data_IF_428891575983
#
_entry.id   IF_428891575983
#
_cell.length_a   1.000
_cell.length_b   1.000
_cell.length_c   1.000
_cell.angle_alpha   90.00
_cell.angle_beta   90.00
_cell.angle_gamma   90.00
#
_symmetry.space_group_name_H-M   'P 1'
#
loop_
_entity.id
_entity.type
_entity.pdbx_description
1 polymer ?
#
# COMPACT_ATOMS: atom_id res chain seq x y z
N UNK A 1 12.23 -34.90 14.41
CA UNK A 1 11.52 -33.42 15.32
C UNK A 1 11.55 -32.63 13.83
N UNK A 2 9.97 -32.02 13.04
CA UNK A 2 9.28 -31.65 11.95
C UNK A 2 9.44 -30.22 12.71
N UNK A 3 9.81 -29.04 12.28
CA UNK A 3 9.88 -27.78 13.02
C UNK A 3 8.22 -27.27 13.07
N UNK A 4 8.13 -26.84 14.21
CA UNK A 4 7.00 -26.46 14.73
C UNK A 4 6.77 -25.40 13.10
N UNK A 5 5.63 -25.68 12.88
CA UNK A 5 5.15 -24.28 11.36
C UNK A 5 5.47 -23.00 11.81
N UNK A 6 5.96 -21.99 11.44
CA UNK A 6 5.92 -20.43 11.83
C UNK A 6 4.33 -20.16 11.90
N UNK A 7 3.75 -19.18 12.73
CA UNK A 7 2.49 -18.87 12.88
C UNK A 7 2.63 -17.80 12.20
N UNK A 8 1.18 -17.47 11.44
CA UNK A 8 1.44 -15.89 11.25
C UNK A 8 1.50 -14.72 11.79
N UNK A 9 1.53 -14.78 12.99
CA UNK A 9 1.99 -13.66 14.05
C UNK A 9 3.31 -13.78 14.19
N UNK A 10 4.23 -14.68 13.63
CA UNK A 10 5.71 -14.80 13.29
C UNK A 10 5.89 -13.74 12.49
N UNK A 11 5.26 -13.72 11.30
CA UNK A 11 5.55 -13.17 9.90
C UNK A 11 5.37 -11.32 10.13
N UNK A 12 4.87 -11.35 10.92
CA UNK A 12 4.26 -9.99 11.05
C UNK A 12 4.46 -9.16 12.48
N UNK A 13 4.93 -7.94 12.09
CA UNK A 13 5.88 -6.89 12.94
C UNK A 13 4.59 -5.98 12.98
N UNK A 14 4.65 -5.94 14.75
CA UNK A 14 3.13 -4.48 14.79
C UNK A 14 3.93 -3.85 16.10
N UNK A 15 3.95 -2.19 16.05
CA UNK A 15 4.99 -1.48 17.12
C UNK A 15 4.09 -0.14 16.82
N UNK A 16 3.81 0.89 17.65
CA UNK A 16 3.69 2.50 17.89
C UNK A 16 5.49 2.99 17.36
N UNK A 17 5.03 4.19 16.64
CA UNK A 17 5.62 5.23 16.73
C UNK A 17 5.45 6.16 18.02
N UNK A 18 6.33 6.59 18.66
CA UNK A 18 5.31 7.42 19.93
C UNK A 18 6.44 8.98 19.09
N UNK A 19 5.25 9.99 19.02
CA UNK A 19 5.57 11.32 18.66
C UNK A 19 4.34 12.09 18.81
N UNK A 20 4.93 13.64 19.61
CA UNK A 20 3.93 14.87 19.96
C UNK A 20 3.26 15.29 18.54
N UNK A 21 4.12 15.43 17.27
CA UNK A 21 3.73 15.68 15.99
C UNK A 21 1.70 15.07 15.75
N UNK A 22 1.37 15.88 15.15
CA UNK A 22 0.07 15.67 14.67
C UNK A 22 0.33 15.09 13.17
N UNK A 23 1.08 14.03 13.31
CA UNK A 23 0.68 13.12 11.65
C UNK A 23 -0.22 13.42 11.03
N UNK A 24 -1.88 13.05 11.30
CA UNK A 24 -2.95 12.91 10.46
C UNK A 24 -2.68 14.16 9.89
N UNK A 25 -2.75 15.45 10.52
CA UNK A 25 -2.64 16.66 9.39
C UNK A 25 -1.71 16.76 8.76
N UNK A 26 -0.45 16.39 9.28
CA UNK A 26 0.63 16.95 8.51
C UNK A 26 0.73 16.08 7.00
N UNK A 27 -0.06 14.35 7.47
CA UNK A 27 0.09 13.73 6.24
C UNK A 27 -1.22 14.14 5.72
N UNK A 28 -2.50 14.87 6.04
CA UNK A 28 -3.65 14.96 5.58
C UNK A 28 -3.12 16.04 3.93
N UNK A 29 -2.29 17.18 4.87
CA UNK A 29 -2.08 18.13 4.20
C UNK A 29 -0.94 18.22 3.18
N UNK A 30 -0.05 16.56 3.58
CA UNK A 30 1.18 16.56 2.15
C UNK A 30 0.40 15.68 1.14
N UNK A 31 -0.75 15.22 0.77
CA UNK A 31 -1.30 14.74 -0.07
C UNK A 31 -2.33 15.25 -0.76
N UNK A 32 -2.78 15.51 -2.45
CA UNK A 32 -3.72 15.79 -3.35
C UNK A 32 -4.53 14.69 -2.94
N UNK A 33 -5.84 15.05 -2.31
CA UNK A 33 -6.88 13.82 -2.60
C UNK A 33 -7.65 13.27 -3.43
N UNK A 34 -7.77 11.55 -3.58
CA UNK A 34 -8.56 11.41 -5.25
C UNK A 34 -9.84 10.59 -4.23
N UNK A 35 -11.39 10.89 -4.50
CA UNK A 35 -12.63 10.10 -4.53
C UNK A 35 -12.32 8.83 -5.30
N UNK A 36 -12.13 7.61 -4.43
CA UNK A 36 -11.75 6.73 -5.39
C UNK A 36 -13.17 5.40 -4.66
N UNK A 37 -13.72 6.07 -3.84
CA UNK A 37 -14.96 4.84 -3.79
C UNK A 37 -16.14 5.82 -2.09
N UNK A 38 -17.00 5.40 -2.11
CA UNK A 38 -17.72 5.67 -0.74
C UNK A 38 -16.90 5.63 0.43
N UNK A 39 -16.94 7.01 1.25
CA UNK A 39 -16.01 7.09 2.17
C UNK A 39 -15.13 6.69 1.74
N UNK A 40 -14.05 6.62 0.77
CA UNK A 40 -12.68 6.48 0.17
C UNK A 40 -12.13 7.72 -0.18
N UNK A 41 -10.63 8.18 0.09
CA UNK A 41 -10.02 8.78 -0.47
C UNK A 41 -8.53 8.42 -0.62
N UNK A 42 -8.02 8.44 -1.57
CA UNK A 42 -6.43 7.97 -1.59
C UNK A 42 -5.48 8.50 -2.47
N UNK A 43 -3.98 8.09 -2.50
CA UNK A 43 -3.41 9.19 -3.62
C UNK A 43 -2.18 8.45 -3.48
N UNK A 44 -1.61 8.26 -4.83
CA UNK A 44 -0.20 7.21 -4.71
C UNK A 44 0.82 8.38 -4.64
N UNK A 45 1.96 8.07 -3.91
CA UNK A 45 2.94 8.73 -3.97
C UNK A 45 4.31 7.89 -3.82
N UNK A 46 5.57 8.73 -4.40
CA UNK A 46 6.69 8.24 -4.77
C UNK A 46 7.69 9.04 -4.38
N UNK A 47 9.05 7.97 -4.00
CA UNK A 47 10.58 8.77 -3.41
C UNK A 47 11.54 9.26 -4.97
N UNK A 48 10.92 10.10 -5.76
CA UNK A 48 11.24 10.11 -7.47
C UNK A 48 13.18 10.35 -7.34
N UNK A 49 13.52 9.46 -8.21
CA UNK A 49 14.87 9.80 -8.20
C UNK A 49 15.59 10.06 -9.82
N UNK A 50 16.16 10.89 -9.38
CA UNK A 50 16.73 12.08 -10.89
C UNK A 50 17.16 10.59 -12.22
N UNK A 51 18.31 9.69 -11.69
CA UNK A 51 18.73 8.48 -12.29
C UNK A 51 17.88 7.37 -12.56
N UNK A 52 17.01 7.05 -11.49
CA UNK A 52 16.30 5.44 -11.77
C UNK A 52 14.79 6.15 -12.47
N UNK A 53 14.14 7.55 -11.89
CA UNK A 53 13.07 7.76 -12.42
C UNK A 53 11.73 8.02 -11.22
N UNK A 54 10.59 7.45 -11.71
CA UNK A 54 8.87 7.28 -10.76
C UNK A 54 9.00 6.01 -10.53
N UNK A 55 9.56 5.36 -8.86
CA UNK A 55 8.93 4.10 -8.68
C UNK A 55 7.49 3.64 -9.06
N UNK A 56 6.64 2.85 -9.62
CA UNK A 56 6.00 2.50 -9.79
C UNK A 56 5.03 1.04 -9.03
N UNK A 57 3.70 1.07 -8.92
CA UNK A 57 3.55 0.23 -8.27
C UNK A 57 2.04 -0.01 -8.48
N UNK A 58 1.74 -0.70 -9.96
CA UNK A 58 0.68 -0.95 -10.60
C UNK A 58 -0.52 -1.47 -9.56
N UNK A 59 -1.45 -1.31 -9.47
CA UNK A 59 -2.71 -1.17 -8.69
C UNK A 59 -4.22 -2.05 -9.44
N UNK A 60 -5.00 -2.46 -9.19
CA UNK A 60 -6.42 -2.49 -9.32
C UNK A 60 -7.20 -1.28 -9.49
N UNK A 61 -6.89 0.15 -8.71
CA UNK A 61 -7.71 1.12 -8.33
C UNK A 61 -7.36 1.89 -9.28
N UNK A 62 -8.27 2.49 -10.01
CA UNK A 62 -8.07 3.83 -11.08
C UNK A 62 -8.02 4.49 -11.03
N UNK A 63 -6.65 5.53 -10.24
CA UNK A 63 -6.14 6.52 -10.09
C UNK A 63 -5.82 7.41 -11.02
N UNK A 64 -6.55 8.93 -10.81
CA UNK A 64 -6.69 9.95 -11.97
C UNK A 64 -5.93 10.60 -11.95
N UNK A 65 -5.25 11.05 -10.97
CA UNK A 65 -3.87 12.08 -10.74
C UNK A 65 -2.81 11.82 -10.69
N UNK A 66 -2.13 12.49 -11.10
CA UNK A 66 -0.48 11.48 -11.28
C UNK A 66 0.06 10.95 -9.93
N UNK A 67 1.27 10.28 -9.71
CA UNK A 67 1.42 10.11 -8.96
C UNK A 67 2.43 11.35 -8.12
N UNK A 68 2.37 11.32 -6.67
CA UNK A 68 3.12 12.51 -6.20
C UNK A 68 4.26 12.55 -5.80
N UNK A 69 5.21 13.14 -5.48
CA UNK A 69 6.52 13.13 -4.87
C UNK A 69 6.50 12.89 -3.58
N UNK A 70 7.17 12.50 -2.71
CA UNK A 70 7.52 12.08 -1.46
C UNK A 70 7.84 13.84 -0.52
N UNK A 71 6.84 14.05 0.09
CA UNK A 71 7.28 14.95 0.72
C UNK A 71 8.28 14.91 1.77
N UNK A 72 8.74 15.50 2.94
CA UNK A 72 9.31 15.20 4.16
C UNK A 72 8.55 14.66 5.45
N UNK A 73 7.44 14.81 4.87
CA UNK A 73 6.76 14.08 6.64
C UNK A 73 6.72 12.73 5.76
N UNK A 74 6.61 12.12 4.70
CA UNK A 74 6.73 11.00 4.18
C UNK A 74 7.83 10.20 4.39
N UNK A 75 9.19 11.09 3.99
CA UNK A 75 10.43 10.24 4.17
C UNK A 75 10.57 10.59 5.46
N UNK A 76 10.90 10.77 6.37
CA UNK A 76 10.69 10.73 7.77
C UNK A 76 10.32 9.92 8.72
N UNK A 77 8.76 9.63 7.72
CA UNK A 77 7.80 8.73 8.75
C UNK A 77 8.42 7.08 7.72
N UNK A 78 9.09 7.35 6.53
CA UNK A 78 9.53 6.09 6.42
C UNK A 78 10.77 5.66 6.53
N UNK A 79 11.64 6.63 7.18
CA UNK A 79 12.52 5.98 7.49
C UNK A 79 12.79 5.60 8.89
N UNK A 80 11.73 6.72 10.02
CA UNK A 80 11.47 6.15 11.43
C UNK A 80 11.07 4.26 11.34
N UNK A 81 10.19 4.13 10.49
CA UNK A 81 9.32 2.96 10.62
C UNK A 81 11.00 1.70 9.84
N UNK A 82 11.88 2.37 9.22
CA UNK A 82 12.51 1.68 8.60
C UNK A 82 13.47 1.03 10.05
N UNK A 83 13.76 2.33 10.49
CA UNK A 83 14.97 1.99 11.60
C UNK A 83 14.17 1.50 12.53
N UNK A 84 12.95 1.27 13.16
CA UNK A 84 12.48 1.07 14.34
C UNK A 84 12.20 -0.56 13.98
N UNK A 85 12.10 -1.08 12.48
CA UNK A 85 11.68 -2.61 12.03
C UNK A 85 12.92 -3.34 12.06
N UNK A 86 14.32 -2.40 11.55
CA UNK A 86 15.59 -3.04 10.68
C UNK A 86 15.25 -3.71 10.00
N UNK A 87 14.11 -2.97 8.61
CA UNK A 87 14.32 -2.89 7.48
C UNK A 87 15.53 -2.24 7.17
N UNK A 88 16.24 -3.46 5.76
CA UNK A 88 17.66 -2.49 5.22
C UNK A 88 16.81 -1.82 4.03
N UNK A 89 15.97 -2.35 3.15
CA UNK A 89 15.67 -1.80 1.81
C UNK A 89 14.95 -0.61 2.08
N UNK A 90 15.30 0.52 1.32
CA UNK A 90 14.26 2.04 1.64
C UNK A 90 12.95 2.04 0.90
N UNK A 91 11.82 2.66 1.31
CA UNK A 91 10.76 2.17 0.82
C UNK A 91 10.71 3.66 -0.18
N UNK A 92 10.36 3.64 -1.63
CA UNK A 92 10.27 4.38 -2.64
C UNK A 92 8.72 4.71 -3.33
N UNK A 93 7.51 3.57 -2.56
CA UNK A 93 6.39 3.80 -2.90
C UNK A 93 5.65 4.42 -1.87
N UNK A 94 4.36 4.96 -1.72
CA UNK A 94 3.54 4.42 -0.85
C UNK A 94 2.08 4.84 -1.51
N UNK A 95 1.19 4.32 -1.22
CA UNK A 95 -0.25 4.66 -1.31
C UNK A 95 -0.67 5.04 0.44
N UNK A 96 -1.20 6.51 0.36
CA UNK A 96 -2.01 6.91 1.23
C UNK A 96 -3.42 7.00 1.14
N UNK A 97 -4.16 6.93 2.49
CA UNK A 97 -5.94 6.58 1.68
C UNK A 97 -6.32 7.09 3.34
N UNK A 98 -7.41 7.80 3.22
CA UNK A 98 -8.16 8.09 3.82
C UNK A 98 -9.55 7.45 4.22
N UNK A 99 -10.17 7.38 4.91
CA UNK A 99 -11.28 6.57 5.23
C UNK A 99 -11.96 7.26 6.44
N UNK A 100 -13.47 7.07 5.89
CA UNK A 100 -14.81 7.82 7.16
C UNK A 100 -15.11 6.53 7.48
N UNK A 101 -16.31 6.62 8.30
CA UNK A 101 -16.66 5.33 8.94
C UNK A 101 -17.67 4.94 7.79
N UNK A 102 -17.79 5.98 6.74
CA UNK A 102 -18.85 4.79 5.62
C UNK A 102 -18.31 3.36 4.97
N UNK A 103 -16.87 3.96 5.03
CA UNK A 103 -16.24 2.93 4.54
C UNK A 103 -15.72 1.61 5.88
N UNK A 104 -15.97 1.06 5.64
CA UNK A 104 -16.20 -0.01 6.79
C UNK A 104 -15.68 -1.62 6.69
N UNK A 105 -15.29 -1.96 5.14
CA UNK A 105 -14.47 -2.95 4.94
C UNK A 105 -13.93 -3.09 3.72
N UNK A 106 -13.07 -3.93 3.27
CA UNK A 106 -12.59 -4.21 2.09
C UNK A 106 -12.44 -5.79 2.05
N UNK A 107 -12.41 -6.30 1.00
CA UNK A 107 -11.70 -7.49 0.53
C UNK A 107 -10.72 -7.61 1.08
N UNK A 108 -10.42 -9.48 1.71
CA UNK A 108 -9.20 -9.97 1.75
C UNK A 108 -8.16 -9.91 0.09
N UNK A 109 -6.71 -9.18 0.51
CA UNK A 109 -6.14 -9.62 -0.77
C UNK A 109 -4.66 -9.42 -0.31
N UNK A 110 -3.66 -10.09 -1.09
CA UNK A 110 -2.31 -9.82 -0.68
C UNK A 110 -2.43 -8.30 -1.44
N UNK A 111 -1.29 -7.42 -1.10
CA UNK A 111 -1.17 -6.76 -2.15
C UNK A 111 -0.46 -6.78 -3.33
N UNK A 112 -0.71 -6.10 -4.22
CA UNK A 112 0.05 -6.70 -5.03
C UNK A 112 1.74 -6.28 -5.86
N UNK A 113 1.58 -8.08 -6.17
CA UNK A 113 3.64 -7.88 -6.31
C UNK A 113 4.25 -8.12 -7.04
N UNK A 114 3.28 -7.68 -8.20
CA UNK A 114 4.15 -7.76 -9.56
C UNK A 114 5.60 -6.77 -9.49
N UNK A 115 5.37 -5.44 -9.08
CA UNK A 115 6.19 -4.22 -8.82
C UNK A 115 7.12 -4.18 -7.60
N UNK A 116 6.79 -4.99 -6.83
CA UNK A 116 7.44 -5.25 -5.50
C UNK A 116 9.03 -6.02 -6.12
N UNK A 117 9.93 -5.13 -4.82
CA UNK A 117 11.61 -5.90 -4.90
C UNK A 117 11.25 -6.88 -3.71
N UNK A 118 11.59 -8.23 -3.77
CA UNK A 118 11.52 -9.44 -3.53
C UNK A 118 12.05 -9.44 -2.06
N UNK A 119 12.86 -8.73 -1.44
CA UNK A 119 13.59 -9.08 -0.27
C UNK A 119 13.19 -7.64 0.58
N UNK A 120 11.60 -7.14 0.13
CA UNK A 120 11.55 -5.88 0.44
C UNK A 120 10.41 -6.16 1.54
N UNK A 121 9.51 -5.04 2.20
CA UNK A 121 8.70 -4.77 3.20
C UNK A 121 7.35 -4.09 3.04
N UNK A 122 6.32 -4.40 3.49
CA UNK A 122 5.47 -3.37 3.57
C UNK A 122 4.77 -3.69 4.70
N UNK A 123 5.11 -2.02 4.47
CA UNK A 123 4.48 -1.05 6.07
C UNK A 123 3.17 -0.35 6.12
N UNK A 124 2.39 -0.99 7.04
CA UNK A 124 1.07 0.35 6.83
C UNK A 124 0.99 1.35 8.30
N UNK A 125 1.36 1.94 8.08
CA UNK A 125 0.93 3.30 9.22
C UNK A 125 -0.02 3.59 9.12
N UNK A 126 -0.62 3.52 10.45
CA UNK A 126 -2.34 4.29 11.07
C UNK A 126 -1.92 5.57 11.71
N UNK A 127 -2.83 6.39 11.49
CA UNK A 127 -3.11 7.50 12.79
C UNK A 127 -4.47 8.10 12.25
N UNK A 128 -5.07 8.85 13.49
CA UNK A 128 -6.76 9.26 13.28
C UNK A 128 -6.64 10.84 14.00
N UNK A 129 -7.61 10.99 13.12
CA UNK A 129 -8.42 12.49 13.29
C UNK A 129 -8.63 13.03 14.88
N UNK A 130 -8.97 12.51 15.78
CA UNK A 130 -9.50 12.33 16.68
C UNK A 130 -8.69 11.07 17.47
N UNK A 131 -7.28 11.22 18.18
CA UNK A 131 -6.34 10.28 19.06
C UNK A 131 -7.19 9.61 20.11
N UNK A 132 -8.12 10.50 20.84
CA UNK A 132 -8.49 10.19 22.15
C UNK A 132 -9.88 9.34 22.20
N UNK A 133 -10.24 8.94 20.89
CA UNK A 133 -11.14 7.93 21.06
C UNK A 133 -10.55 6.50 20.30
N UNK A 134 -11.09 5.48 21.13
CA UNK A 134 -10.76 3.87 20.90
C UNK A 134 -10.28 3.86 18.77
N UNK A 135 -9.39 3.35 18.58
CA UNK A 135 -8.81 3.24 17.67
C UNK A 135 -10.44 2.06 16.77
N UNK A 136 -11.12 2.16 15.94
CA UNK A 136 -12.28 1.81 15.70
C UNK A 136 -11.50 0.56 14.77
N UNK A 137 -10.58 0.45 14.11
CA UNK A 137 -10.07 -0.18 12.92
C UNK A 137 -8.90 -1.46 13.48
N UNK A 138 -8.86 -2.43 12.63
CA UNK A 138 -8.57 -3.30 12.58
C UNK A 138 -8.08 -4.26 11.46
N UNK A 139 -6.66 -4.79 11.08
CA UNK A 139 -6.51 -5.44 9.62
C UNK A 139 -6.67 -6.87 10.38
N UNK A 140 -7.11 -7.25 9.54
CA UNK A 140 -7.71 -8.84 9.49
C UNK A 140 -6.75 -9.54 8.49
N UNK A 141 -5.84 -10.50 9.35
CA UNK A 141 -4.60 -11.53 8.29
C UNK A 141 -5.04 -12.85 8.61
N UNK A 142 -5.00 -13.27 7.00
CA UNK A 142 -5.56 -14.82 7.10
C UNK A 142 -4.60 -15.46 6.03
N UNK A 143 -4.20 -16.61 6.60
CA UNK A 143 -3.59 -17.67 6.12
C UNK A 143 -4.07 -18.36 4.43
N UNK A 144 -2.97 -18.07 3.20
CA UNK A 144 -3.81 -19.02 2.20
C UNK A 144 -3.60 -20.27 2.18
N UNK A 145 -3.00 -20.90 2.92
CA UNK A 145 -2.57 -22.20 3.23
C UNK A 145 -2.58 -22.60 4.27
N UNK A 146 -3.12 -22.48 5.25
CA UNK A 146 -4.06 -22.44 7.19
C UNK A 146 -5.77 -22.24 6.81
N UNK A 147 -6.02 -23.38 6.83
CA UNK A 147 -7.44 -22.77 6.51
C UNK A 147 -7.84 -22.66 8.36
N UNK A 148 -8.71 -21.47 8.50
CA UNK A 148 -9.00 -21.12 9.23
C UNK A 148 -7.82 -19.78 10.33
N UNK A 149 -7.05 -20.55 9.49
CA UNK A 149 -5.74 -19.94 10.56
C UNK A 149 -5.99 -17.70 10.17
N UNK A 150 -5.87 -16.78 11.41
CA UNK A 150 -5.93 -16.05 10.92
C UNK A 150 -5.74 -15.07 12.39
N UNK A 151 -5.14 -13.93 12.42
CA UNK A 151 -4.85 -12.79 13.34
C UNK A 151 -5.82 -11.41 13.33
N UNK A 152 -5.89 -11.30 14.03
CA UNK A 152 -6.47 -9.56 14.31
C UNK A 152 -5.75 -8.54 15.20
N UNK A 153 -5.35 -7.53 14.17
CA UNK A 153 -4.14 -6.50 14.31
C UNK A 153 -5.10 -5.59 14.83
N UNK A 154 -5.32 -4.51 15.78
CA UNK A 154 -5.76 -2.98 16.52
C UNK A 154 -5.07 -1.91 15.40
N UNK A 155 -5.21 -1.33 14.47
CA UNK A 155 -4.84 -0.60 13.66
C UNK A 155 -4.45 0.85 14.48
N UNK A 156 -3.95 0.99 15.37
CA UNK A 156 -3.91 1.92 16.78
C UNK A 156 -3.48 3.13 16.27
N UNK A 157 -3.62 4.04 16.95
CA UNK A 157 -3.08 5.91 16.64
C UNK A 157 -1.25 5.52 16.66
N UNK A 158 -0.72 5.99 15.38
CA UNK A 158 0.80 5.66 15.52
C UNK A 158 1.06 4.81 15.60
N UNK A 159 0.18 3.89 15.22
CA UNK A 159 0.67 2.41 15.20
C UNK A 159 1.10 1.41 13.63
N UNK A 160 1.80 0.60 13.82
CA UNK A 160 2.38 0.11 12.24
C UNK A 160 2.55 -1.07 12.28
N UNK A 161 2.67 -1.87 10.62
CA UNK A 161 1.94 -3.14 10.58
C UNK A 161 2.64 -3.15 9.83
N UNK A 162 3.98 -4.46 9.77
CA UNK A 162 4.95 -4.24 8.50
C UNK A 162 5.05 -5.93 8.91
N UNK A 163 5.05 -6.78 7.07
CA UNK A 163 5.39 -7.75 6.77
C UNK A 163 6.35 -7.70 5.50
N UNK A 164 7.29 -8.87 5.42
CA UNK A 164 7.64 -9.29 3.98
C UNK A 164 7.10 -9.26 2.98
N UNK A 165 7.71 -9.44 1.26
CA UNK A 165 6.96 -9.57 0.36
C UNK A 165 6.52 -10.86 0.37
N UNK A 166 7.80 -11.92 0.67
CA UNK A 166 8.27 -13.14 0.85
C UNK A 166 6.46 -13.72 1.69
N UNK A 167 5.98 -12.72 3.04
CA UNK A 167 4.64 -13.13 4.07
C UNK A 167 3.31 -12.79 3.07
N UNK A 168 3.51 -11.48 2.42
CA UNK A 168 2.21 -11.18 1.32
C UNK A 168 2.08 -12.26 0.85
N UNK A 169 2.88 -12.60 -0.12
CA UNK A 169 2.60 -14.13 -0.80
C UNK A 169 1.93 -15.21 -0.15
N UNK A 170 2.08 -15.51 1.00
CA UNK A 170 1.34 -16.75 1.87
C UNK A 170 -0.29 -15.84 2.44
N UNK A 171 -0.54 -14.71 2.54
CA UNK A 171 -1.13 -13.73 3.44
C UNK A 171 -1.88 -13.19 2.70
N UNK A 172 -3.39 -13.02 3.04
CA UNK A 172 -4.36 -11.86 2.50
C UNK A 172 -4.71 -11.35 3.85
N UNK A 173 -4.96 -9.88 3.50
CA UNK A 173 -4.92 -8.59 4.76
C UNK A 173 -6.30 -8.21 4.28
N UNK A 174 -7.45 -7.35 5.01
CA UNK A 174 -8.04 -6.77 5.12
C UNK A 174 -8.63 -5.77 6.38
N UNK A 175 -8.77 -4.43 6.04
CA UNK A 175 -9.38 -3.19 6.84
C UNK A 175 -10.80 -3.77 7.24
N UNK A 176 -10.90 -3.52 8.58
CA UNK A 176 -12.54 -3.52 9.27
C UNK A 176 -12.70 -2.72 10.11
N UNK A 177 -13.75 -2.29 9.94
CA UNK A 177 -14.72 -1.09 10.87
C UNK A 177 -15.40 -1.98 12.12
N UNK A 178 -14.40 -2.21 12.99
CA UNK A 178 -15.22 -2.76 14.22
C UNK A 178 -16.65 -2.07 14.67
N UNK A 179 -17.88 -2.79 15.00
CA UNK A 179 -19.15 -2.78 15.40
C UNK A 179 -19.08 -2.76 16.96
N UNK A 180 -20.28 -1.77 16.92
CA UNK A 180 -20.91 -1.12 16.69
C UNK A 180 -20.13 0.36 16.31
N UNK A 181 -20.59 1.03 15.37
CA UNK A 181 -19.89 2.04 14.38
C UNK A 181 -20.16 3.16 15.08
N UNK A 182 -18.82 4.14 15.63
CA UNK A 182 -19.35 5.12 16.13
C UNK A 182 -20.43 6.22 15.47
N UNK A 183 -21.18 6.96 16.02
CA UNK A 183 -21.91 8.08 15.88
C UNK A 183 -21.19 9.20 15.13
N UNK A 184 -20.32 9.64 15.90
CA UNK A 184 -18.90 10.55 15.49
C UNK A 184 -17.94 9.81 14.65
N UNK A 185 -17.65 10.67 13.39
CA UNK A 185 -16.62 10.44 12.39
C UNK A 185 -15.41 10.64 12.85
N UNK A 186 -14.75 9.30 12.97
CA UNK A 186 -13.09 9.71 13.07
C UNK A 186 -12.30 9.30 11.92
N UNK A 187 -12.11 10.37 10.90
CA UNK A 187 -11.28 9.58 10.06
C UNK A 187 -9.76 8.80 10.33
N UNK A 188 -9.62 7.78 9.46
CA UNK A 188 -8.10 6.49 9.93
C UNK A 188 -7.48 7.72 8.18
N UNK A 189 -6.59 7.95 8.61
CA UNK A 189 -5.47 7.94 7.62
C UNK A 189 -4.73 6.25 7.81
N UNK A 190 -4.26 5.53 6.40
CA UNK A 190 -3.29 5.21 6.19
C UNK A 190 -2.28 5.37 5.69
N UNK A 191 -1.14 4.69 5.51
CA UNK A 191 -0.04 5.10 4.48
C UNK A 191 0.84 4.14 4.53
N UNK A 192 0.52 3.00 3.54
CA UNK A 192 1.19 1.53 3.06
C UNK A 192 2.33 1.97 2.22
N UNK A 193 3.62 2.17 2.92
CA UNK A 193 4.84 1.83 2.50
C UNK A 193 5.37 0.73 1.88
N UNK A 194 5.96 0.77 0.80
CA UNK A 194 6.61 -0.33 -0.23
C UNK A 194 7.98 0.27 -0.60
N UNK A 195 8.60 -0.96 -1.15
CA UNK A 195 9.97 -1.28 -2.47
C UNK A 195 9.03 -1.16 -3.45
N UNK A 196 9.65 -0.48 -4.14
CA UNK A 196 9.35 -0.91 -6.27
C UNK A 196 10.84 -1.46 -6.72
N UNK A 197 10.67 -2.29 -7.54
CA UNK A 197 11.39 -2.46 -8.53
C UNK A 197 11.17 -2.10 -9.90
N UNK A 198 10.31 -1.62 -9.87
CA UNK A 198 10.12 -1.28 -11.28
C UNK A 198 9.94 0.49 -11.41
N UNK A 199 10.66 0.94 -12.32
CA UNK A 199 10.47 2.46 -12.50
C UNK A 199 10.48 3.04 -13.97
N UNK A 200 9.50 4.26 -14.18
CA UNK A 200 9.22 4.82 -15.17
C UNK A 200 10.24 6.03 -15.18
N UNK A 201 10.48 6.26 -16.85
CA UNK A 201 11.33 7.55 -17.27
C UNK A 201 10.05 7.91 -18.43
N UNK A 202 10.28 9.32 -17.86
CA UNK A 202 8.71 9.88 -18.78
C UNK A 202 9.62 10.70 -19.82
N UNK A 203 9.53 10.58 -21.23
CA UNK A 203 10.15 10.65 -22.53
C UNK A 203 9.09 11.55 -23.27
N UNK A 204 9.18 12.58 -24.16
CA UNK A 204 7.98 12.85 -25.25
C UNK A 204 6.59 12.68 -25.01
N UNK A 205 6.16 12.79 -23.15
CA UNK A 205 4.93 12.49 -23.46
C UNK A 205 4.65 11.05 -22.98
N UNK A 206 5.15 10.20 -22.79
CA UNK A 206 5.36 8.31 -22.87
C UNK A 206 6.23 7.92 -21.50
N UNK A 207 4.84 7.60 -20.37
CA UNK A 207 5.99 6.80 -19.71
C UNK A 207 6.56 5.34 -20.26
N UNK A 208 7.90 5.38 -19.61
CA UNK A 208 9.00 4.07 -20.20
C UNK A 208 9.46 3.33 -19.19
N UNK A 209 8.99 1.97 -19.53
CA UNK A 209 9.81 0.89 -18.41
C UNK A 209 11.25 0.93 -18.80
N UNK A 210 11.89 0.65 -17.41
CA UNK A 210 13.77 0.43 -18.03
C UNK A 210 14.32 -0.21 -19.28
N UNK A 211 12.97 -1.35 -19.79
CA UNK A 211 13.70 -1.71 -21.25
C UNK A 211 13.12 -0.57 -22.29
N UNK A 212 12.60 0.44 -22.03
CA UNK A 212 12.49 1.38 -22.78
C UNK A 212 11.11 1.02 -23.81
N UNK A 213 10.42 0.18 -22.96
CA UNK A 213 9.49 -0.20 -23.56
C UNK A 213 8.44 0.64 -22.99
N UNK A 214 7.32 1.20 -24.31
CA UNK A 214 6.31 2.14 -23.46
C UNK A 214 5.29 1.05 -22.61
N UNK A 215 4.73 1.64 -21.53
CA UNK A 215 3.29 1.98 -20.77
C UNK A 215 2.65 2.12 -20.92
N UNK A 216 1.32 1.41 -21.29
CA UNK A 216 0.22 1.79 -21.92
C UNK A 216 -0.97 1.50 -21.18
N UNK A 217 -2.35 2.13 -21.45
CA UNK A 217 -3.45 2.46 -21.05
C UNK A 217 -3.97 0.65 -21.18
N UNK A 218 -4.43 -0.69 -20.50
CA UNK A 218 -4.53 -1.71 -20.86
C UNK A 218 -6.06 -1.63 -21.68
N UNK A 219 -5.98 -2.27 -22.54
CA UNK A 219 -7.08 -2.43 -23.65
C UNK A 219 -8.56 -3.74 -23.09
N UNK A 220 -9.57 -3.51 -23.19
CA UNK A 220 -10.65 -4.57 -22.32
C UNK A 220 -10.22 -6.10 -22.13
N UNK A 221 -9.44 -6.88 -22.92
CA UNK A 221 -8.53 -7.74 -22.62
C UNK A 221 -7.71 -8.18 -21.67
N UNK A 222 -6.72 -7.05 -21.89
CA UNK A 222 -5.79 -7.02 -21.15
C UNK A 222 -6.23 -6.25 -19.62
N UNK A 223 -7.71 -6.01 -19.53
CA UNK A 223 -7.70 -5.48 -18.51
C UNK A 223 -8.33 -6.73 -17.57
N UNK A 224 -9.43 -7.49 -18.42
CA UNK A 224 -9.93 -8.93 -18.13
C UNK A 224 -7.96 -9.47 -17.70
N UNK A 225 -7.43 -10.17 -18.32
CA UNK A 225 -6.40 -10.70 -17.78
C UNK A 225 -5.67 -9.97 -16.77
N UNK A 226 -5.54 -9.05 -16.69
CA UNK A 226 -4.78 -8.16 -15.33
C UNK A 226 -6.01 -8.80 -13.95
N UNK A 227 -7.07 -8.79 -13.94
CA UNK A 227 -7.99 -8.70 -13.28
C UNK A 227 -7.67 -10.97 -12.82
N UNK A 228 -8.01 -11.77 -13.76
CA UNK A 228 -7.50 -12.58 -13.57
C UNK A 228 -6.38 -12.68 -13.12
N UNK A 229 -4.93 -12.67 -13.24
CA UNK A 229 -3.53 -12.30 -12.68
C UNK A 229 -3.72 -11.75 -10.80
N UNK A 230 -4.35 -11.43 -10.79
CA UNK A 230 -4.70 -10.53 -9.41
C UNK A 230 -5.54 -11.37 -8.96
N UNK A 231 -6.48 -12.51 -9.05
CA UNK A 231 -7.16 -13.23 -8.71
C UNK A 231 -5.83 -14.80 -7.84
N UNK A 232 -5.61 -14.91 -9.09
CA UNK A 232 -4.17 -15.98 -9.05
C UNK A 232 -3.68 -15.51 -7.80
N UNK A 233 -2.51 -14.69 -7.80
CA UNK A 233 -2.12 -13.55 -6.60
C UNK A 233 -3.12 -14.07 -5.45
N UNK A 234 -3.99 -13.58 -5.40
CA UNK A 234 -4.82 -13.76 -4.04
C UNK A 234 -5.16 -14.96 -3.62
N UNK A 235 -4.84 -16.27 -4.48
CA UNK A 235 -5.01 -17.89 -4.14
C UNK A 235 -4.20 -18.75 -3.97
N UNK A 236 -3.19 -17.75 -5.08
CA UNK A 236 -1.94 -18.90 -5.20
C UNK A 236 -0.88 -18.12 -4.10
N UNK A 237 0.09 -19.48 -3.86
CA UNK A 237 1.45 -18.79 -3.03
C UNK A 237 2.76 -18.63 -3.73
N UNK A 238 2.78 -19.16 -4.81
CA UNK A 238 3.60 -19.35 -5.81
C UNK A 238 3.69 -18.58 -7.16
N UNK A 239 2.67 -17.64 -7.14
CA UNK A 239 2.08 -17.23 -8.19
C UNK A 239 3.26 -15.91 -8.19
N UNK A 240 4.03 -16.16 -9.85
CA UNK A 240 4.67 -14.86 -10.38
C UNK A 240 3.82 -14.14 -11.22
N UNK A 241 4.02 -12.72 -11.53
CA UNK A 241 3.38 -12.02 -12.63
C UNK A 241 4.35 -12.48 -14.15
N UNK A 242 3.78 -12.77 -15.08
CA UNK A 242 4.59 -12.28 -16.02
C UNK A 242 4.71 -10.77 -16.48
N UNK A 243 6.14 -10.54 -17.27
CA UNK A 243 6.11 -8.77 -17.74
C UNK A 243 5.25 -8.68 -18.00
N UNK A 244 3.95 -7.57 -17.66
CA UNK A 244 3.39 -6.98 -18.30
C UNK A 244 3.90 -5.32 -18.79
N UNK A 245 2.92 -4.28 -19.42
CA UNK A 245 3.37 -3.30 -20.52
C UNK A 245 2.31 -2.38 -20.40
N UNK A 246 1.09 -2.81 -19.51
CA UNK A 246 -0.15 -2.06 -19.48
C UNK A 246 -0.27 -1.80 -17.67
N UNK A 247 -1.10 -0.96 -17.60
CA UNK A 247 -1.97 -0.58 -16.19
C UNK A 247 -3.46 -0.44 -16.75
N UNK A 248 -3.88 -0.68 -15.44
CA UNK A 248 -5.88 -0.42 -14.91
C UNK A 248 -5.19 1.01 -14.35
N UNK A 249 -4.33 2.31 -14.05
CA UNK A 249 -3.98 2.96 -13.47
C UNK A 249 -4.02 4.45 -14.41
N UNK A 250 -4.85 5.32 -14.61
CA UNK A 250 -4.41 6.66 -15.33
C UNK A 250 -3.04 7.16 -15.09
N UNK A 251 -3.26 7.35 -12.97
CA UNK A 251 -2.10 7.81 -12.50
C UNK A 251 -0.87 7.19 -13.23
N UNK A 252 -0.62 5.82 -13.69
CA UNK A 252 0.75 5.63 -14.22
C UNK A 252 1.06 5.97 -15.44
N UNK A 253 0.81 6.86 -16.13
CA UNK A 253 0.68 7.02 -17.44
C UNK A 253 1.23 8.98 -17.53
N UNK A 254 0.67 9.24 -16.14
CA UNK A 254 1.08 10.67 -16.25
C UNK A 254 2.65 11.33 -15.23
N UNK A 255 3.10 11.77 -15.95
CA UNK A 255 4.61 12.67 -15.39
C UNK A 255 3.95 12.80 -13.98
N UNK A 256 5.36 12.94 -12.93
CA UNK A 256 4.76 13.51 -11.80
C UNK A 256 4.58 14.64 -11.74
N UNK A 257 3.47 15.53 -10.88
CA UNK A 257 3.14 16.44 -11.15
C UNK A 257 4.29 17.45 -10.12
N UNK A 258 4.90 18.36 -10.55
CA UNK A 258 5.50 19.58 -10.10
C UNK A 258 4.97 20.47 -9.17
N UNK A 259 5.44 20.20 -7.99
CA UNK A 259 4.49 21.87 -7.21
C UNK A 259 4.47 23.02 -8.02
N UNK A 260 2.90 23.49 -8.31
CA UNK A 260 2.90 24.45 -8.70
C UNK A 260 2.07 25.11 -7.91
#
# INVERSE_FOLDING_TARGET
MLPLGSSISDEILSFSLPTERDLFAELSDAARWEEVGKGRQGAVLAAVDERWGVPLVRTTTQYRHPTQPFREVHERLAQRIQERAGISVAFNNALVERYTNAYTTMGAHSDQALDLAEESFIAVFSCYRNPEAEPPRKLVVESKTSEGERVEIPLLHHGVVAFSVASNRRLRHRIVLEKPVPAVDNEWLGVTFRTSKTFLRFREGHALLADGARLVAADEEQRQEFYRLRRRENSETDFAYPPLTYTLSGSDLLAVSDES
#
